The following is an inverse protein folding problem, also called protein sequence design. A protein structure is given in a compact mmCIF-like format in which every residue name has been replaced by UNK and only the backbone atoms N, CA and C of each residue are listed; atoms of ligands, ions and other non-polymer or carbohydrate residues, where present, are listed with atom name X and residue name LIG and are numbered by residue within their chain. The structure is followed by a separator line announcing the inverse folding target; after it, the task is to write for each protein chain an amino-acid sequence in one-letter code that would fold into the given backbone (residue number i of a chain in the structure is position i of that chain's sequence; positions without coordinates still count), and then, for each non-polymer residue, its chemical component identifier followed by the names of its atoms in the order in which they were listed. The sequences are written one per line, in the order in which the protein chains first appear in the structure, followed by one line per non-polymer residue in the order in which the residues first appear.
data_IF_317042377694
#
_entry.id   IF_317042377694
#
_cell.length_a   1.000
_cell.length_b   1.000
_cell.length_c   1.000
_cell.angle_alpha   90.00
_cell.angle_beta   90.00
_cell.angle_gamma   90.00
#
_symmetry.space_group_name_H-M   'P 1'
#
loop_
_entity.id
_entity.type
_entity.pdbx_description
1 polymer ?
#
# COMPACT_ATOMS: atom_id res chain seq x y z
N UNK A 1 15.18 12.57 21.21
CA UNK A 1 14.16 13.58 20.59
C UNK A 1 14.34 13.82 19.43
N UNK A 2 14.78 12.76 18.15
CA UNK A 2 15.12 13.16 17.01
C UNK A 2 13.52 13.46 16.54
N UNK A 3 14.11 15.04 15.96
CA UNK A 3 13.14 15.31 14.81
C UNK A 3 13.16 14.81 13.60
N UNK A 4 12.25 13.84 12.83
CA UNK A 4 11.96 13.53 12.09
C UNK A 4 11.49 14.55 10.84
N UNK A 5 11.92 14.89 10.24
CA UNK A 5 10.95 15.81 8.68
C UNK A 5 10.99 15.22 7.52
N UNK A 6 10.18 14.31 7.70
CA UNK A 6 9.77 13.35 6.23
C UNK A 6 8.29 12.79 6.14
N UNK A 7 7.98 12.87 4.37
CA UNK A 7 6.76 12.04 4.37
C UNK A 7 7.21 11.35 3.33
N UNK A 8 6.70 10.05 3.10
CA UNK A 8 6.50 8.66 2.59
C UNK A 8 5.02 8.98 1.55
N UNK A 9 5.71 8.78 -0.06
CA UNK A 9 4.56 8.99 -0.66
C UNK A 9 4.70 7.69 -1.56
N UNK A 10 3.45 6.75 -1.09
CA UNK A 10 2.62 5.99 -1.55
C UNK A 10 2.21 5.90 -2.95
N UNK A 11 2.31 4.66 -3.65
CA UNK A 11 1.85 4.65 -5.28
C UNK A 11 0.83 3.23 -4.99
N UNK A 12 -0.04 2.94 -5.88
CA UNK A 12 -0.13 2.13 -6.66
C UNK A 12 -0.47 2.38 -8.28
N UNK A 13 0.54 1.68 -9.03
CA UNK A 13 0.31 2.03 -10.71
C UNK A 13 -0.10 1.01 -11.54
N UNK A 14 -0.65 0.78 -12.83
CA UNK A 14 -1.48 -0.33 -12.95
C UNK A 14 0.01 -0.67 -14.00
N UNK A 15 0.26 -2.03 -14.29
CA UNK A 15 0.77 -2.71 -15.46
C UNK A 15 0.95 -1.20 -16.74
N UNK A 16 0.37 -0.83 -17.24
CA UNK A 16 0.66 0.32 -18.10
C UNK A 16 1.26 1.16 -18.08
N UNK A 17 2.09 1.58 -16.58
CA UNK A 17 2.40 2.30 -15.93
C UNK A 17 1.85 3.62 -15.34
N UNK A 18 0.45 3.79 -15.57
CA UNK A 18 -0.58 4.40 -15.14
C UNK A 18 -0.57 4.71 -13.42
N UNK A 19 -0.71 5.71 -12.71
CA UNK A 19 -0.41 5.66 -11.36
C UNK A 19 -2.58 6.15 -11.24
N UNK A 20 -2.49 4.69 -10.35
CA UNK A 20 -4.04 4.14 -10.34
C UNK A 20 -4.77 4.96 -8.81
N UNK A 21 -3.61 5.30 -7.75
CA UNK A 21 -4.17 5.73 -6.33
C UNK A 21 -2.54 6.15 -5.73
N UNK A 22 -2.64 7.67 -4.73
CA UNK A 22 -1.44 7.26 -4.12
C UNK A 22 -1.94 8.26 -2.43
N UNK A 23 -0.92 7.82 -1.54
CA UNK A 23 -1.28 8.78 -0.64
C UNK A 23 -0.09 8.61 0.05
N UNK A 24 -0.04 9.94 0.83
CA UNK A 24 0.97 10.81 1.68
C UNK A 24 1.27 10.07 2.89
N UNK A 25 2.00 9.96 3.63
CA UNK A 25 1.94 9.86 5.41
C UNK A 25 3.04 10.15 6.02
N UNK A 26 3.15 10.70 7.08
CA UNK A 26 4.90 10.59 8.08
C UNK A 26 5.39 9.81 7.94
N UNK A 27 6.98 9.96 8.18
CA UNK A 27 8.09 8.96 7.49
C UNK A 27 7.65 7.87 8.64
N UNK A 28 7.56 7.86 10.16
CA UNK A 28 7.16 6.79 10.75
C UNK A 28 5.80 6.53 10.91
N UNK A 29 5.01 6.48 9.52
CA UNK A 29 3.46 5.45 9.15
C UNK A 29 4.53 4.23 8.72
N UNK A 30 3.95 3.26 9.32
CA UNK A 30 4.22 1.73 8.70
C UNK A 30 3.34 1.53 7.69
N UNK A 31 3.94 1.16 6.53
CA UNK A 31 3.64 1.39 5.40
C UNK A 31 2.44 0.51 4.75
N UNK A 32 1.99 -0.53 5.74
CA UNK A 32 0.70 -1.54 5.92
C UNK A 32 -0.33 -0.64 6.20
N UNK A 33 -0.35 0.75 6.60
CA UNK A 33 -1.57 1.19 7.35
C UNK A 33 -2.03 1.98 5.85
N UNK A 34 -1.57 2.29 5.07
CA UNK A 34 -1.99 3.19 4.24
C UNK A 34 -1.88 2.45 3.16
N UNK A 35 -2.00 0.90 2.97
CA UNK A 35 -2.40 0.19 2.08
C UNK A 35 -4.45 -0.04 1.76
N UNK A 36 -5.06 0.06 2.69
CA UNK A 36 -6.52 -0.09 2.92
C UNK A 36 -6.82 1.19 2.38
N UNK A 37 -5.98 2.44 2.66
CA UNK A 37 -6.39 3.51 1.34
C UNK A 37 -6.10 3.59 -0.14
N UNK A 38 -5.20 2.79 -0.35
CA UNK A 38 -4.63 2.84 -1.16
C UNK A 38 -5.54 1.68 -2.95
N UNK A 39 -5.94 0.83 -1.81
CA UNK A 39 -6.40 -0.30 -2.75
C UNK A 39 -8.06 -0.10 -2.70
N UNK A 40 -8.72 0.59 -1.79
CA UNK A 40 -10.51 1.55 -1.90
C UNK A 40 -11.15 1.21 -3.12
N UNK A 41 -12.03 0.44 -3.66
CA UNK A 41 -12.41 0.54 -4.74
C UNK A 41 -11.52 -0.61 -5.91
N UNK A 42 -10.49 -0.78 -5.59
CA UNK A 42 -9.92 -1.19 -6.77
C UNK A 42 -9.90 -2.70 -6.52
N UNK A 43 -10.82 -3.66 -7.52
CA UNK A 43 -10.69 -5.27 -7.24
C UNK A 43 -9.91 -5.74 -8.36
N UNK A 44 -8.15 -5.49 -8.53
CA UNK A 44 -7.50 -6.40 -8.99
C UNK A 44 -6.58 -7.02 -8.01
N UNK A 45 -5.70 -7.53 -8.76
CA UNK A 45 -4.51 -8.46 -8.30
C UNK A 45 -3.63 -7.23 -7.85
N UNK A 46 -2.94 -7.64 -6.70
CA UNK A 46 -1.61 -6.71 -6.35
C UNK A 46 -0.06 -7.03 -6.44
N UNK A 47 0.62 -6.44 -6.53
CA UNK A 47 1.60 -6.91 -6.50
C UNK A 47 2.81 -5.57 -5.60
N UNK A 48 3.33 -6.17 -4.69
CA UNK A 48 3.67 -5.58 -2.96
C UNK A 48 5.12 -5.88 -3.33
N UNK A 49 6.11 -4.86 -2.69
CA UNK A 49 7.42 -4.90 -1.82
C UNK A 49 7.07 -5.49 -0.50
N UNK A 50 8.20 -6.27 -0.25
CA UNK A 50 7.75 -7.11 1.24
C UNK A 50 7.67 -5.75 2.06
N UNK A 51 7.79 -4.62 1.94
CA UNK A 51 7.46 -3.80 3.03
C UNK A 51 5.60 -3.83 3.34
N UNK A 52 4.99 -4.20 2.41
CA UNK A 52 3.34 -4.18 2.35
C UNK A 52 2.93 -5.80 2.04
N UNK A 53 4.00 -6.19 2.36
CA UNK A 53 3.48 -7.98 2.51
C UNK A 53 3.43 -8.62 4.08
N UNK A 54 2.16 -8.38 4.59
CA UNK A 54 1.88 -8.98 6.10
C UNK A 54 1.02 -9.87 6.12
N UNK A 55 1.03 -11.38 6.72
CA UNK A 55 0.44 -12.12 6.51
C UNK A 55 -0.90 -11.83 7.08
N UNK A 56 -1.25 -10.30 7.74
CA UNK A 56 -2.63 -10.05 8.28
C UNK A 56 -3.34 -9.70 6.96
N UNK A 57 -2.50 -8.89 5.96
CA UNK A 57 -2.76 -8.27 4.55
C UNK A 57 -3.31 -9.41 3.79
N UNK A 58 -2.77 -10.59 3.56
CA UNK A 58 -2.65 -11.58 2.84
C UNK A 58 -3.98 -12.16 3.23
N UNK A 59 -4.35 -12.57 4.45
CA UNK A 59 -5.51 -12.81 4.96
C UNK A 59 -6.94 -11.80 4.62
N UNK A 60 -6.92 -10.50 4.96
CA UNK A 60 -8.09 -9.82 4.60
C UNK A 60 -8.24 -9.25 2.90
N UNK A 61 -6.74 -9.78 2.55
CA UNK A 61 -7.50 -10.19 0.39
C UNK A 61 -7.37 -11.12 0.22
N UNK A 62 -7.49 -12.39 0.38
CA UNK A 62 -7.63 -13.46 0.21
C UNK A 62 -9.36 -13.87 -0.26
N UNK A 63 -10.02 -12.88 0.88
CA UNK A 63 -11.29 -13.11 0.98
C UNK A 63 -11.71 -12.43 -0.56
N UNK A 64 -11.40 -11.24 -0.81
CA UNK A 64 -11.44 -10.26 -1.92
C UNK A 64 -10.92 -10.25 -3.52
N UNK A 65 -9.66 -10.47 -3.14
CA UNK A 65 -8.48 -9.88 -3.96
C UNK A 65 -7.52 -11.05 -4.20
N UNK A 66 -5.77 -11.22 -4.81
CA UNK A 66 -5.32 -11.67 -5.19
C UNK A 66 -3.52 -10.99 -4.77
N UNK A 67 -3.20 -11.11 -3.86
CA UNK A 67 -2.08 -10.60 -3.43
C UNK A 67 -0.80 -11.34 -3.64
N UNK A 68 -0.15 -11.15 -4.43
CA UNK A 68 1.20 -11.87 -4.69
C UNK A 68 2.14 -10.97 -4.29
#
# INVERSE_FOLDING_TARGET
MDWFFGCKLHLIMSQSGKIVSTALSNEHTADIKMIEHLVEGLKTKLYAVHGYISQELKIKFEESRHLV
#
